data_IF_143857834749
#
_entry.id   IF_143857834749
#
_cell.length_a   1.000
_cell.length_b   1.000
_cell.length_c   1.000
_cell.angle_alpha   90.00
_cell.angle_beta   90.00
_cell.angle_gamma   90.00
#
_symmetry.space_group_name_H-M   'P 1'
#
loop_
_entity.id
_entity.type
_entity.pdbx_description
1 polymer ?
#
# COMPACT_ATOMS: atom_id res chain seq x y z
N UNK A 1 -20.16 -10.52 9.41
CA UNK A 1 -19.51 -9.52 10.77
C UNK A 1 -19.61 -8.03 9.96
N UNK A 2 -19.92 -7.22 10.85
CA UNK A 2 -20.01 -5.60 10.46
C UNK A 2 -18.66 -5.03 9.90
N UNK A 3 -18.14 -4.34 8.61
CA UNK A 3 -17.31 -3.42 8.20
C UNK A 3 -16.51 -3.02 9.34
N UNK A 4 -15.49 -3.13 9.46
CA UNK A 4 -14.63 -1.94 10.65
C UNK A 4 -14.43 -0.92 9.97
N UNK A 5 -14.54 -0.50 8.77
CA UNK A 5 -14.44 0.45 7.55
C UNK A 5 -15.71 0.64 6.83
N UNK A 6 -16.08 1.55 7.05
CA UNK A 6 -17.12 1.13 5.83
C UNK A 6 -17.32 2.98 5.44
N UNK A 7 -16.93 3.22 3.65
CA UNK A 7 -16.88 4.06 2.67
C UNK A 7 -17.98 4.05 2.01
N UNK A 8 -18.85 5.74 1.75
CA UNK A 8 -20.01 5.12 0.43
C UNK A 8 -19.76 6.75 0.02
N UNK A 9 -19.62 6.47 -1.39
CA UNK A 9 -19.87 7.41 -2.38
C UNK A 9 -19.18 9.21 -1.79
N UNK A 10 -17.79 8.79 -1.55
CA UNK A 10 -17.15 9.49 -0.83
C UNK A 10 -16.48 10.52 -1.92
N UNK A 11 -16.52 11.93 -1.74
CA UNK A 11 -15.95 12.62 -2.70
C UNK A 11 -15.42 13.96 -1.85
N UNK A 12 -13.94 14.42 -2.09
CA UNK A 12 -12.92 15.56 -1.88
C UNK A 12 -12.87 16.43 -2.99
N UNK A 13 -13.41 17.33 -3.18
CA UNK A 13 -13.35 18.41 -4.22
C UNK A 13 -12.23 19.53 -3.47
N UNK A 14 -11.43 19.77 -3.96
CA UNK A 14 -9.95 21.05 -3.75
C UNK A 14 -10.22 22.09 -4.54
N UNK A 15 -10.96 23.58 -4.07
CA UNK A 15 -10.76 24.67 -4.35
C UNK A 15 -9.25 24.79 -5.50
N UNK A 16 -8.56 25.06 -6.35
CA UNK A 16 -7.38 25.10 -6.73
C UNK A 16 -7.57 26.54 -7.97
N UNK A 17 -7.23 27.86 -7.14
CA UNK A 17 -7.31 29.17 -7.87
C UNK A 17 -5.95 29.14 -8.90
N UNK A 18 -5.87 29.32 -10.11
CA UNK A 18 -5.10 29.43 -11.15
C UNK A 18 -4.27 30.78 -11.00
N UNK A 19 -2.99 31.01 -10.75
CA UNK A 19 -2.07 32.01 -11.22
C UNK A 19 -1.61 32.04 -12.32
N UNK A 20 -1.96 33.19 -13.05
CA UNK A 20 -1.36 33.45 -14.25
C UNK A 20 -0.09 33.52 -13.87
N UNK A 21 1.01 34.01 -15.17
CA UNK A 21 2.02 34.09 -14.82
C UNK A 21 2.63 35.34 -15.37
N UNK A 22 3.36 36.24 -14.42
CA UNK A 22 3.29 37.57 -14.78
C UNK A 22 3.00 38.59 -14.04
N UNK A 23 3.23 39.76 -13.86
CA UNK A 23 3.55 41.11 -12.84
C UNK A 23 1.81 41.57 -13.01
N UNK A 24 0.89 41.44 -14.67
CA UNK A 24 -0.31 41.47 -14.77
C UNK A 24 -1.15 40.55 -14.50
N UNK A 25 -0.77 38.80 -14.62
CA UNK A 25 -2.01 38.39 -14.28
C UNK A 25 -1.59 37.47 -12.62
N UNK A 26 -0.78 38.39 -12.14
CA UNK A 26 -1.09 38.35 -10.39
C UNK A 26 -1.91 39.64 -9.85
N UNK A 27 -1.99 40.90 -10.26
CA UNK A 27 -3.16 41.56 -10.36
C UNK A 27 -4.26 41.61 -10.60
N UNK A 28 -4.46 40.67 -12.08
CA UNK A 28 -5.62 39.96 -12.51
C UNK A 28 -6.38 38.86 -11.75
N UNK A 29 -5.46 38.35 -11.03
CA UNK A 29 -5.73 37.24 -10.23
C UNK A 29 -5.97 37.69 -8.48
N UNK A 30 -5.67 38.47 -8.65
CA UNK A 30 -5.70 39.16 -7.10
C UNK A 30 -7.43 40.13 -6.88
N UNK A 31 -7.70 40.51 -7.73
CA UNK A 31 -9.02 40.92 -8.27
C UNK A 31 -10.47 40.18 -8.63
N UNK A 32 -9.88 39.03 -9.80
CA UNK A 32 -10.86 38.65 -10.57
C UNK A 32 -10.03 36.74 -10.26
N UNK A 33 -9.93 36.29 -9.38
CA UNK A 33 -9.41 34.92 -9.11
C UNK A 33 -10.54 33.27 -9.85
N UNK A 34 -9.55 33.25 -10.89
CA UNK A 34 -10.56 32.09 -11.76
C UNK A 34 -9.99 30.80 -10.70
N UNK A 35 -11.02 30.08 -10.23
CA UNK A 35 -11.42 29.11 -9.39
C UNK A 35 -11.94 28.34 -10.22
N UNK A 36 -10.66 27.08 -10.15
CA UNK A 36 -10.72 25.76 -10.83
C UNK A 36 -11.33 24.76 -9.67
N UNK A 37 -12.06 23.79 -10.02
CA UNK A 37 -12.21 22.42 -8.59
C UNK A 37 -11.30 20.97 -9.38
N UNK A 38 -11.06 20.60 -8.48
CA UNK A 38 -9.95 19.54 -8.54
C UNK A 38 -10.39 18.54 -8.16
N UNK A 39 -10.84 17.43 -8.12
CA UNK A 39 -11.64 16.48 -7.48
C UNK A 39 -10.43 15.15 -7.13
N UNK A 40 -9.90 15.39 -6.04
CA UNK A 40 -8.65 14.60 -5.46
C UNK A 40 -9.23 13.18 -4.76
N UNK A 41 -10.79 12.65 -4.72
CA UNK A 41 -11.56 11.65 -4.68
C UNK A 41 -12.70 12.03 -5.27
N UNK A 42 -13.39 10.99 -5.96
CA UNK A 42 -14.29 11.29 -6.95
C UNK A 42 -15.20 10.03 -6.61
N UNK A 43 -16.11 9.89 -5.90
CA UNK A 43 -17.14 8.63 -5.47
C UNK A 43 -16.46 7.54 -5.10
N UNK A 44 -15.42 7.45 -4.53
CA UNK A 44 -15.16 6.30 -4.13
C UNK A 44 -16.63 5.66 -2.90
N UNK A 45 -16.16 4.14 -3.03
CA UNK A 45 -17.03 3.10 -1.97
C UNK A 45 -16.40 1.59 -1.89
N UNK A 46 -16.34 1.54 -1.02
CA UNK A 46 -15.30 0.33 0.02
C UNK A 46 -15.78 -0.49 1.45
N UNK A 47 -14.96 -1.28 1.84
CA UNK A 47 -15.75 -1.48 2.97
C UNK A 47 -14.25 -2.77 3.32
N UNK A 48 -13.91 -2.42 5.05
CA UNK A 48 -12.70 -3.48 5.23
C UNK A 48 -13.58 -4.41 6.50
N UNK A 49 -13.35 -5.33 6.41
CA UNK A 49 -13.21 -6.36 7.51
C UNK A 49 -12.61 -6.14 8.87
N UNK A 50 -12.75 -6.60 10.29
CA UNK A 50 -12.31 -6.59 10.80
C UNK A 50 -11.00 -7.92 10.80
N UNK A 51 -9.31 -7.33 11.27
CA UNK A 51 -8.55 -8.44 10.89
C UNK A 51 -7.69 -8.71 9.17
N UNK A 52 -8.38 -7.66 8.79
CA UNK A 52 -8.07 -7.47 6.94
C UNK A 52 -6.71 -7.16 6.96
N UNK A 53 -5.68 -7.33 6.23
CA UNK A 53 -4.45 -6.76 5.88
C UNK A 53 -5.17 -6.16 3.90
N UNK A 54 -5.07 -5.07 4.15
CA UNK A 54 -5.77 -4.46 2.52
C UNK A 54 -4.70 -3.18 2.25
N UNK A 55 -4.17 -3.57 1.31
CA UNK A 55 -3.31 -2.72 0.22
C UNK A 55 -4.22 -2.04 -0.29
N UNK A 56 -4.00 -0.50 -0.12
CA UNK A 56 -4.52 0.79 -1.16
C UNK A 56 -3.53 1.18 -1.45
N UNK A 57 -3.48 0.50 -3.28
CA UNK A 57 -3.08 1.16 -4.03
C UNK A 57 -3.27 1.94 -5.41
N UNK A 58 -2.03 2.98 -5.56
CA UNK A 58 -2.88 3.81 -6.93
C UNK A 58 -1.64 4.19 -7.17
N UNK A 59 -1.50 5.12 -8.24
CA UNK A 59 -0.31 6.15 -9.24
C UNK A 59 0.04 7.73 -7.79
N UNK A 60 1.20 8.15 -8.16
CA UNK A 60 1.41 9.15 -7.53
C UNK A 60 -0.29 10.17 -7.95
N UNK A 61 -0.95 10.89 -7.38
CA UNK A 61 -1.98 11.49 -7.20
C UNK A 61 -3.28 11.17 -7.24
N UNK A 62 -2.85 9.68 -7.23
CA UNK A 62 -4.66 9.11 -7.86
C UNK A 62 -5.76 9.11 -6.16
N UNK A 63 -5.29 10.11 -5.04
CA UNK A 63 -5.95 10.26 -4.26
C UNK A 63 -5.75 9.61 -2.66
N UNK A 64 -4.80 8.39 -2.81
CA UNK A 64 -4.58 7.77 -1.03
C UNK A 64 -4.18 8.19 -0.24
N UNK A 65 -3.42 9.33 0.10
CA UNK A 65 -3.52 10.18 1.22
C UNK A 65 -4.55 11.21 1.36
N UNK A 66 -5.46 11.38 0.88
CA UNK A 66 -6.44 12.20 0.88
C UNK A 66 -7.45 11.19 1.45
N UNK A 67 -7.93 10.24 0.64
CA UNK A 67 -8.80 8.77 1.48
C UNK A 67 -8.55 8.91 2.98
N UNK A 68 -7.39 8.46 3.46
CA UNK A 68 -6.67 7.92 4.45
C UNK A 68 -6.60 9.52 5.67
N UNK A 69 -6.27 10.36 5.19
CA UNK A 69 -6.67 11.57 5.48
C UNK A 69 -8.25 12.03 5.83
N UNK A 70 -8.85 11.53 5.26
CA UNK A 70 -10.60 11.28 5.30
C UNK A 70 -10.80 10.34 6.53
N UNK A 71 -10.00 9.08 6.54
CA UNK A 71 -11.03 7.91 7.10
C UNK A 71 -10.44 8.66 8.72
N UNK A 72 -9.51 8.91 9.14
CA UNK A 72 -8.42 9.59 10.52
C UNK A 72 -9.46 10.62 10.79
N UNK A 73 -10.22 11.41 9.91
CA UNK A 73 -10.76 12.76 10.51
C UNK A 73 -9.92 13.79 10.21
N UNK A 74 -9.04 13.81 9.63
CA UNK A 74 -7.71 14.60 9.49
C UNK A 74 -8.62 15.90 8.61
N UNK A 75 -9.17 14.99 7.49
CA UNK A 75 -10.06 15.97 6.52
C UNK A 75 -11.24 15.67 6.43
N UNK A 76 -12.14 16.88 5.98
CA UNK A 76 -13.37 16.48 5.87
C UNK A 76 -14.09 16.31 4.41
N UNK A 77 -14.85 14.96 3.97
CA UNK A 77 -15.04 14.86 2.66
C UNK A 77 -16.33 16.19 2.58
N UNK A 78 -15.77 16.56 1.25
CA UNK A 78 -16.91 17.24 0.42
C UNK A 78 -18.51 16.66 0.40
N UNK A 79 -18.43 15.53 -0.55
CA UNK A 79 -19.55 14.43 0.24
C UNK A 79 -18.84 13.16 0.30
N UNK A 80 -20.84 12.65 0.77
CA UNK A 80 -20.71 11.00 1.10
C UNK A 80 -20.42 10.83 2.29
N UNK A 81 -20.30 9.79 2.95
CA UNK A 81 -20.35 9.25 3.79
C UNK A 81 -19.04 8.09 4.32
N UNK A 82 -18.29 8.15 6.04
CA UNK A 82 -17.45 7.31 6.32
C UNK A 82 -17.70 7.26 7.46
N UNK A 83 -17.57 5.30 8.20
CA UNK A 83 -17.79 4.81 9.24
C UNK A 83 -16.25 4.24 9.96
N UNK A 84 -16.10 4.47 10.60
CA UNK A 84 -14.88 3.94 11.55
C UNK A 84 -15.06 3.50 12.61
N UNK A 85 -14.83 1.71 12.63
CA UNK A 85 -15.41 1.06 13.70
C UNK A 85 -17.04 1.70 14.83
N UNK A 86 -18.05 1.55 13.26
CA UNK A 86 -19.34 2.50 13.96
C UNK A 86 -19.44 3.96 13.55
N UNK A 87 -18.49 4.11 13.70
CA UNK A 87 -18.54 6.39 14.40
C UNK A 87 -17.81 6.69 13.03
N UNK A 88 -18.89 7.92 12.64
CA UNK A 88 -18.33 9.35 11.66
C UNK A 88 -17.10 9.90 12.56
N UNK A 89 -15.69 9.61 11.58
CA UNK A 89 -14.44 11.18 11.82
C UNK A 89 -14.75 11.92 12.36
N UNK A 90 -15.79 12.68 11.36
CA UNK A 90 -16.50 13.87 11.03
C UNK A 90 -17.13 14.66 12.62
N UNK A 91 -18.18 13.55 12.98
CA UNK A 91 -19.07 13.41 14.01
C UNK A 91 -18.12 13.54 15.33
N UNK A 92 -17.12 12.28 15.46
CA UNK A 92 -16.59 11.91 17.10
C UNK A 92 -15.20 11.47 16.59
N UNK A 93 -14.68 12.78 16.20
CA UNK A 93 -13.09 12.60 16.02
C UNK A 93 -12.28 11.75 17.44
N UNK A 94 -12.43 12.41 18.36
CA UNK A 94 -11.50 11.83 19.52
C UNK A 94 -11.84 10.37 19.66
N UNK A 95 -12.99 9.56 19.41
CA UNK A 95 -13.38 8.31 19.57
C UNK A 95 -12.88 7.55 18.39
N UNK A 96 -13.00 7.96 17.26
CA UNK A 96 -12.19 7.44 16.44
C UNK A 96 -10.90 7.24 16.36
N UNK A 97 -9.90 7.96 16.66
CA UNK A 97 -8.62 8.10 16.87
C UNK A 97 -8.14 7.48 18.05
N UNK A 98 -8.81 7.07 19.24
CA UNK A 98 -8.18 6.35 19.88
C UNK A 98 -8.09 4.59 19.30
N UNK A 99 -8.64 4.22 18.95
CA UNK A 99 -9.48 3.18 17.92
C UNK A 99 -8.20 3.14 16.55
N UNK A 100 -7.30 3.93 16.23
CA UNK A 100 -6.28 4.05 15.13
C UNK A 100 -5.17 4.09 15.46
N UNK A 101 -4.48 3.39 15.24
CA UNK A 101 -2.56 4.04 14.59
C UNK A 101 -2.24 4.49 13.38
N UNK A 102 -1.70 5.76 13.28
CA UNK A 102 -1.47 5.96 11.97
C UNK A 102 0.44 6.03 12.31
N UNK A 103 0.79 5.62 10.76
CA UNK A 103 2.38 5.73 10.37
C UNK A 103 2.13 6.43 9.29
N UNK A 104 2.81 7.53 9.07
CA UNK A 104 3.42 8.13 7.74
C UNK A 104 4.60 7.93 7.51
N UNK A 105 5.22 7.55 6.04
CA UNK A 105 6.49 7.09 5.72
C UNK A 105 7.23 8.66 5.97
N UNK A 106 7.31 9.24 5.77
CA UNK A 106 7.67 10.40 5.59
C UNK A 106 7.72 11.84 6.88
N UNK A 107 6.62 11.13 8.09
CA UNK A 107 6.71 12.08 9.03
C UNK A 107 6.59 11.25 10.13
N UNK A 108 7.48 11.61 11.14
CA UNK A 108 7.45 11.19 12.36
C UNK A 108 6.34 11.67 13.58
N UNK A 109 5.78 11.08 14.16
CA UNK A 109 4.93 11.22 15.59
C UNK A 109 5.83 11.57 16.73
N UNK A 110 7.29 11.12 16.45
CA UNK A 110 8.20 11.34 17.48
C UNK A 110 9.16 12.77 17.78
N UNK A 111 9.11 12.94 18.95
CA UNK A 111 9.50 14.18 19.21
C UNK A 111 11.27 14.07 19.22
N UNK A 112 11.45 15.03 17.72
CA UNK A 112 13.23 14.86 17.70
C UNK A 112 13.86 14.87 18.69
N UNK A 113 14.00 16.16 19.34
CA UNK A 113 14.87 16.36 20.64
C UNK A 113 15.44 15.28 22.20
N UNK A 114 14.05 14.77 21.82
CA UNK A 114 13.68 13.98 22.97
C UNK A 114 14.06 12.67 22.95
N UNK A 115 14.24 11.32 23.59
CA UNK A 115 14.61 10.09 23.50
C UNK A 115 13.44 9.43 23.25
N UNK A 116 13.78 8.38 22.33
CA UNK A 116 12.60 7.25 22.02
C UNK A 116 11.58 7.14 23.11
N UNK A 117 12.23 6.70 24.65
CA UNK A 117 11.03 6.59 25.18
C UNK A 117 10.88 7.30 26.24
N UNK A 118 11.55 8.64 26.20
CA UNK A 118 10.15 9.52 26.77
C UNK A 118 9.35 10.33 25.66
N UNK A 119 9.43 10.19 24.20
CA UNK A 119 8.82 10.10 23.17
C UNK A 119 7.37 9.27 23.65
N UNK A 120 7.53 8.08 23.72
CA UNK A 120 6.49 7.12 24.13
C UNK A 120 6.06 7.48 25.73
N UNK A 121 6.58 8.03 26.78
CA UNK A 121 6.08 8.35 27.55
C UNK A 121 5.26 9.76 27.97
N UNK A 122 5.78 10.10 26.95
CA UNK A 122 5.06 11.79 26.55
C UNK A 122 3.38 11.42 25.58
N UNK A 123 3.62 9.88 24.45
CA UNK A 123 2.57 9.98 23.87
C UNK A 123 1.47 8.78 25.08
N UNK A 124 2.45 8.54 25.88
CA UNK A 124 1.57 7.54 27.34
C UNK A 124 0.10 8.62 27.62
N UNK A 125 0.61 9.87 28.02
CA UNK A 125 0.06 10.64 28.56
C UNK A 125 -0.85 11.62 27.52
N UNK A 126 -0.78 11.60 26.65
CA UNK A 126 -1.86 12.42 25.12
C UNK A 126 -2.98 11.61 25.20
N UNK A 127 -2.72 10.07 25.01
CA UNK A 127 -3.21 9.14 25.23
C UNK A 127 -4.00 8.24 26.42
N UNK A 128 -3.77 8.77 27.27
CA UNK A 128 -4.30 8.87 28.55
C UNK A 128 -4.21 7.21 29.26
N UNK A 129 -2.90 6.44 28.79
CA UNK A 129 -3.02 4.86 28.68
C UNK A 129 -2.73 4.93 29.97
N UNK A 130 -3.34 4.01 31.09
CA UNK A 130 -2.69 3.56 32.03
C UNK A 130 -1.21 2.95 32.09
N UNK A 131 -0.51 3.11 33.39
CA UNK A 131 0.73 2.76 33.50
C UNK A 131 1.34 1.18 33.24
N UNK A 132 0.12 0.44 33.56
CA UNK A 132 -0.05 -1.19 33.59
C UNK A 132 0.05 -1.17 31.63
N UNK A 133 -1.00 -0.73 31.19
CA UNK A 133 -1.14 -0.92 29.82
C UNK A 133 -0.14 -0.47 29.24
N UNK A 134 0.28 0.82 29.26
CA UNK A 134 1.73 0.46 28.57
C UNK A 134 2.74 0.07 29.28
N UNK A 135 2.97 -0.45 30.20
CA UNK A 135 4.23 -1.11 30.28
C UNK A 135 4.39 -2.55 29.81
N UNK A 136 2.81 -3.14 29.65
CA UNK A 136 2.90 -4.36 29.06
C UNK A 136 2.82 -4.42 27.37
N UNK A 137 2.30 -2.98 26.60
CA UNK A 137 2.43 -2.52 25.38
C UNK A 137 3.86 -2.44 25.01
N UNK A 138 4.62 -1.67 25.31
CA UNK A 138 5.76 -1.72 25.31
C UNK A 138 7.17 -2.62 25.45
N UNK A 139 6.86 -3.23 26.47
CA UNK A 139 7.32 -4.73 27.06
C UNK A 139 7.27 -5.43 25.15
N UNK A 140 6.20 -5.65 24.84
CA UNK A 140 6.00 -6.61 23.75
C UNK A 140 6.45 -6.45 22.43
N UNK A 141 5.92 -4.84 22.78
CA UNK A 141 6.54 -3.69 20.96
C UNK A 141 8.16 -3.61 20.98
N UNK A 142 8.87 -4.02 22.25
CA UNK A 142 10.20 -3.48 22.58
C UNK A 142 10.90 -4.91 21.88
N UNK A 143 10.07 -6.07 22.43
CA UNK A 143 10.66 -7.34 21.62
C UNK A 143 10.46 -7.55 20.19
N UNK A 144 9.45 -7.33 19.74
CA UNK A 144 9.02 -7.29 18.36
C UNK A 144 10.06 -6.82 17.77
N UNK A 145 10.10 -5.19 18.01
CA UNK A 145 10.92 -4.66 17.02
C UNK A 145 12.49 -3.97 17.44
N UNK A 146 12.60 -4.49 18.47
CA UNK A 146 14.29 -4.56 19.04
C UNK A 146 14.55 -2.84 19.42
N UNK A 147 13.49 -2.17 20.49
CA UNK A 147 13.42 -1.15 20.38
C UNK A 147 14.58 -0.88 21.84
N UNK A 148 15.02 -1.53 22.65
CA UNK A 148 15.82 -2.11 23.52
C UNK A 148 17.33 -1.20 23.04
N UNK A 149 17.61 -1.86 22.02
CA UNK A 149 18.68 -1.29 21.53
C UNK A 149 19.20 -0.18 21.27
N UNK A 150 18.19 0.92 21.47
CA UNK A 150 18.08 2.58 20.68
C UNK A 150 16.94 3.61 22.02
N UNK A 151 16.20 2.48 22.70
CA UNK A 151 15.56 3.38 23.02
C UNK A 151 15.65 4.94 24.27
N UNK A 152 16.95 4.63 24.47
CA UNK A 152 17.72 6.20 24.98
C UNK A 152 18.36 6.32 23.92
N UNK A 153 18.32 6.44 23.04
CA UNK A 153 18.48 7.49 21.80
C UNK A 153 17.88 8.56 21.20
N UNK A 154 18.38 10.03 21.80
CA UNK A 154 17.33 11.06 20.80
C UNK A 154 17.04 10.52 19.56
N UNK A 155 15.59 10.73 19.46
CA UNK A 155 14.73 10.66 17.79
C UNK A 155 15.29 11.49 16.87
N UNK A 156 16.00 12.64 16.56
CA UNK A 156 17.36 13.07 15.61
C UNK A 156 18.04 12.23 15.57
N UNK A 157 19.13 11.26 16.17
CA UNK A 157 19.85 10.19 16.09
C UNK A 157 20.21 9.13 15.68
N UNK A 158 18.57 8.56 15.65
CA UNK A 158 18.09 7.22 15.12
C UNK A 158 18.06 6.97 13.57
N UNK A 159 18.71 6.02 12.86
CA UNK A 159 18.34 5.81 11.29
C UNK A 159 17.09 5.73 11.51
N UNK A 160 16.66 5.71 9.51
CA UNK A 160 16.00 5.55 8.96
C UNK A 160 15.05 4.62 9.33
N UNK A 161 15.41 3.09 9.27
CA UNK A 161 14.59 1.74 9.84
C UNK A 161 14.24 1.93 11.54
N UNK A 162 15.22 2.27 12.37
CA UNK A 162 15.34 2.62 13.62
C UNK A 162 14.09 4.09 13.89
N UNK A 163 13.88 5.12 13.32
CA UNK A 163 12.86 5.92 13.32
C UNK A 163 11.50 5.31 13.59
N UNK A 164 11.43 4.57 12.13
CA UNK A 164 9.99 3.61 11.61
C UNK A 164 9.61 2.51 12.54
N UNK A 165 10.43 2.17 12.95
CA UNK A 165 10.55 1.06 14.29
C UNK A 165 9.66 1.85 15.50
N UNK A 166 10.14 2.46 16.05
CA UNK A 166 9.90 3.43 16.70
C UNK A 166 8.45 4.36 16.07
N UNK A 167 8.31 4.66 15.50
CA UNK A 167 6.97 4.94 15.09
C UNK A 167 5.73 3.96 14.75
N UNK A 168 6.06 2.88 14.37
CA UNK A 168 5.28 1.77 14.85
C UNK A 168 4.57 1.23 16.04
N UNK A 169 6.10 1.37 16.71
CA UNK A 169 5.57 1.46 18.49
C UNK A 169 5.10 2.13 18.43
N UNK A 170 5.25 3.93 18.83
CA UNK A 170 4.32 4.71 18.78
C UNK A 170 2.56 4.75 18.95
N UNK A 171 2.66 4.40 17.33
CA UNK A 171 0.78 4.07 16.95
C UNK A 171 0.55 3.09 17.58
N UNK A 172 1.69 1.87 18.26
CA UNK A 172 0.85 0.92 18.89
C UNK A 172 0.52 0.94 20.13
N UNK A 173 1.14 1.87 21.28
CA UNK A 173 0.99 1.96 22.50
C UNK A 173 -0.29 2.05 23.25
N UNK A 174 -1.07 2.85 22.53
CA UNK A 174 -2.54 2.36 22.80
C UNK A 174 -3.70 1.48 22.58
N UNK A 175 -3.20 -0.02 21.97
CA UNK A 175 -3.59 -1.08 20.99
C UNK A 175 -5.40 -1.16 20.55
N UNK A 176 -4.38 -0.03 19.30
CA UNK A 176 -5.68 0.14 18.21
C UNK A 176 -6.23 -0.74 16.99
N UNK A 177 -7.42 -0.70 16.91
CA UNK A 177 -7.93 -1.79 16.39
C UNK A 177 -7.65 -1.83 15.10
N UNK A 178 -7.19 -0.38 14.57
CA UNK A 178 -6.94 -0.36 13.25
C UNK A 178 -5.23 0.33 13.02
N UNK A 179 -4.71 -0.25 12.29
CA UNK A 179 -3.41 0.18 11.53
C UNK A 179 -3.48 0.81 9.97
N UNK A 180 -3.24 2.20 9.80
CA UNK A 180 -3.00 2.96 8.56
C UNK A 180 -1.48 3.24 8.42
N UNK A 181 -1.16 2.55 7.58
CA UNK A 181 0.29 2.48 7.39
C UNK A 181 0.56 3.14 5.52
N UNK A 182 1.23 4.34 6.13
CA UNK A 182 1.34 4.99 4.40
C UNK A 182 2.81 5.38 3.94
N UNK A 183 3.22 4.09 3.45
CA UNK A 183 4.36 3.85 2.47
C UNK A 183 5.93 4.06 3.77
N UNK A 184 5.25 3.10 4.39
CA UNK A 184 6.21 2.50 5.89
C UNK A 184 6.93 1.67 5.99
N UNK A 185 8.02 1.50 4.57
CA UNK A 185 9.23 0.62 4.33
C UNK A 185 10.18 1.70 3.55
N UNK A 186 9.74 2.83 2.64
CA UNK A 186 10.52 3.54 1.69
C UNK A 186 11.32 4.32 2.08
N UNK A 187 12.77 3.64 1.42
CA UNK A 187 13.79 4.18 1.54
C UNK A 187 14.44 3.26 2.80
N UNK A 188 13.93 1.92 3.45
CA UNK A 188 14.56 1.26 4.03
C UNK A 188 15.73 0.24 3.63
N UNK A 189 16.59 0.21 4.16
CA UNK A 189 17.28 -1.78 3.61
C UNK A 189 16.66 -2.73 4.13
N UNK A 190 16.88 -3.69 3.48
CA UNK A 190 16.28 -5.10 2.95
C UNK A 190 15.91 -5.62 5.04
N UNK A 191 16.71 -5.48 5.02
CA UNK A 191 16.79 -5.60 7.38
C UNK A 191 15.96 -5.59 7.77
N UNK A 192 15.63 -3.75 7.53
CA UNK A 192 14.56 -2.96 8.14
C UNK A 192 13.18 -3.46 7.26
N UNK A 193 12.89 -3.27 6.90
CA UNK A 193 11.86 -3.99 5.61
C UNK A 193 11.39 -5.56 5.96
N UNK A 194 11.92 -6.44 6.29
CA UNK A 194 11.61 -7.55 7.03
C UNK A 194 11.20 -7.35 8.18
N UNK A 195 11.93 -6.35 8.81
CA UNK A 195 11.55 -6.45 10.55
C UNK A 195 10.28 -5.73 10.46
N UNK A 196 9.93 -4.92 9.68
CA UNK A 196 8.56 -4.35 9.85
C UNK A 196 7.69 -5.48 8.74
N UNK A 197 7.58 -6.04 7.90
CA UNK A 197 6.35 -7.00 7.63
C UNK A 197 6.34 -7.41 8.33
N UNK A 198 7.26 -8.63 9.09
CA UNK A 198 7.26 -9.63 10.19
C UNK A 198 6.47 -8.78 11.27
N UNK A 199 6.83 -7.53 11.98
CA UNK A 199 5.75 -7.17 13.01
C UNK A 199 4.63 -6.66 12.48
N UNK A 200 4.23 -6.21 10.86
CA UNK A 200 2.71 -6.24 10.68
C UNK A 200 2.07 -7.68 10.88
N UNK A 201 2.68 -8.63 10.43
CA UNK A 201 2.03 -10.30 9.86
C UNK A 201 1.79 -10.31 11.68
N UNK A 202 2.86 -9.95 12.48
CA UNK A 202 2.56 -10.48 13.99
C UNK A 202 1.33 -9.78 14.92
N UNK A 203 1.08 -8.84 14.90
CA UNK A 203 0.14 -7.70 15.37
C UNK A 203 -0.93 -8.05 15.04
N UNK A 204 -1.37 -8.52 13.35
CA UNK A 204 -2.60 -8.83 13.12
C UNK A 204 -2.70 -10.41 13.34
N UNK A 205 -1.91 -11.14 13.01
CA UNK A 205 -2.11 -12.51 13.66
C UNK A 205 -2.47 -12.86 15.18
N UNK A 206 -1.87 -12.29 16.10
CA UNK A 206 -1.97 -12.22 17.81
C UNK A 206 -3.06 -11.44 17.94
N UNK A 207 -3.20 -10.36 17.34
CA UNK A 207 -4.03 -9.12 18.32
C UNK A 207 -5.50 -9.27 17.56
N UNK A 208 -5.03 -9.39 16.07
CA UNK A 208 -6.95 -9.29 15.01
C UNK A 208 -6.92 -7.54 14.67
N UNK A 209 -5.31 -7.13 14.56
CA UNK A 209 -5.42 -5.21 14.10
C UNK A 209 -5.73 -5.66 12.85
N UNK A 210 -6.52 -4.66 12.09
CA UNK A 210 -7.05 -4.58 10.73
C UNK A 210 -5.96 -3.47 10.54
N UNK A 211 -5.13 -3.66 9.10
CA UNK A 211 -4.21 -3.02 8.33
C UNK A 211 -4.82 -2.16 6.98
N UNK A 212 -4.29 -1.00 6.96
CA UNK A 212 -4.41 -0.71 5.56
C UNK A 212 -3.02 -0.30 5.31
N UNK A 213 -2.44 -0.65 4.50
CA UNK A 213 -1.36 -0.25 3.70
C UNK A 213 -1.20 0.62 2.18
N UNK A 214 -0.83 1.57 2.31
CA UNK A 214 0.01 1.95 1.01
C UNK A 214 1.22 1.70 1.12
N UNK A 215 1.40 1.50 -0.22
CA UNK A 215 2.89 1.34 -0.77
C UNK A 215 3.68 1.52 -2.39
N UNK A 216 4.39 1.78 -2.67
CA UNK A 216 5.07 1.46 -4.26
C UNK A 216 5.74 -0.08 -4.29
N UNK A 217 6.26 -0.38 -2.98
CA UNK A 217 6.74 -1.44 -3.25
C UNK A 217 5.67 -2.52 -3.20
N UNK A 218 5.79 -3.46 -4.26
CA UNK A 218 4.84 -4.34 -4.57
C UNK A 218 5.43 -5.33 -3.35
N UNK A 219 6.86 -6.06 -3.27
CA UNK A 219 7.03 -6.97 -2.55
C UNK A 219 6.10 -6.88 -0.94
N UNK A 220 5.92 -5.65 -0.88
CA UNK A 220 5.33 -5.57 0.75
C UNK A 220 3.57 -5.82 0.49
N UNK A 221 3.19 -5.39 -1.15
CA UNK A 221 1.93 -6.05 -1.01
C UNK A 221 1.58 -7.45 -1.21
N UNK A 222 2.46 -8.21 -1.79
CA UNK A 222 2.38 -9.61 -1.91
C UNK A 222 2.38 -10.18 -0.80
N UNK A 223 3.76 -10.07 0.18
CA UNK A 223 3.74 -10.52 1.27
C UNK A 223 3.04 -10.11 2.70
N UNK A 224 1.90 -8.80 2.22
CA UNK A 224 1.48 -8.64 3.72
C UNK A 224 -0.02 -8.77 3.47
N UNK A 225 -0.32 -8.72 2.19
CA UNK A 225 -1.91 -7.98 1.86
C UNK A 225 -3.00 -9.25 0.94
N UNK A 226 -4.08 -9.64 1.84
CA UNK A 226 -4.53 -10.42 0.81
C UNK A 226 -5.81 -9.83 -0.31
N UNK A 227 -5.57 -8.50 0.27
CA UNK A 227 -6.83 -7.92 -0.69
C UNK A 227 -6.15 -6.69 -1.19
N UNK A 228 -6.41 -5.96 -2.47
CA UNK A 228 -6.62 -4.82 -2.40
C UNK A 228 -7.37 -4.35 -3.13
N UNK A 229 -7.33 -2.79 -3.11
CA UNK A 229 -8.02 -2.21 -3.74
C UNK A 229 -7.23 -0.78 -3.96
N UNK A 230 -7.73 -1.21 -5.35
CA UNK A 230 -7.03 -0.42 -6.53
C UNK A 230 -7.59 1.12 -6.95
N UNK A 231 -6.73 2.25 -6.46
CA UNK A 231 -7.50 3.51 -7.43
C UNK A 231 -6.68 4.43 -8.06
N UNK A 232 -7.23 4.85 -9.01
CA UNK A 232 -7.11 5.51 -10.20
C UNK A 232 -7.57 6.91 -10.33
N UNK A 233 -7.29 8.19 -10.20
CA UNK A 233 -7.76 9.59 -10.45
C UNK A 233 -9.41 9.72 -9.74
N UNK A 234 -8.47 9.36 -8.32
CA UNK A 234 -9.71 9.63 -7.22
C UNK A 234 -11.19 8.64 -7.02
N UNK A 235 -11.34 7.11 -8.08
CA UNK A 235 -12.05 6.47 -7.96
C UNK A 235 -10.89 5.20 -7.80
N UNK A 236 -11.97 3.87 -7.06
CA UNK A 236 -11.97 2.77 -7.13
C UNK A 236 -12.18 1.77 -8.70
N UNK A 237 -10.92 1.70 -8.88
CA UNK A 237 -11.27 0.72 -10.46
C UNK A 237 -11.03 -0.53 -10.19
N UNK A 238 -10.56 -1.35 -8.80
CA UNK A 238 -10.60 -2.79 -8.88
C UNK A 238 -10.48 -2.90 -7.38
N UNK A 239 -10.94 -3.80 -6.42
CA UNK A 239 -11.53 -4.51 -5.18
C UNK A 239 -11.49 -5.59 -5.24
N UNK A 240 -11.00 -6.34 -4.92
CA UNK A 240 -10.81 -7.46 -4.43
C UNK A 240 -9.15 -8.34 -4.36
N UNK A 241 -9.82 -10.16 -3.95
CA UNK A 241 -8.04 -10.85 -3.42
C UNK A 241 -7.27 -10.71 -4.61
N UNK A 242 -6.01 -10.46 -3.89
CA UNK A 242 -5.00 -10.35 -5.07
C UNK A 242 -4.78 -11.55 -6.02
N UNK A 243 -5.09 -12.84 -5.54
CA UNK A 243 -5.04 -13.69 -6.46
C UNK A 243 -5.81 -13.72 -7.47
N UNK A 244 -7.06 -13.11 -7.07
CA UNK A 244 -8.25 -12.81 -8.21
C UNK A 244 -8.00 -12.10 -9.34
N UNK A 245 -7.24 -10.44 -8.96
CA UNK A 245 -7.15 -9.75 -9.37
C UNK A 245 -5.42 -9.58 -10.62
N UNK A 246 -4.93 -10.58 -10.04
CA UNK A 246 -3.76 -10.97 -11.08
C UNK A 246 -4.49 -11.72 -12.35
N UNK A 247 -4.58 -12.93 -11.23
CA UNK A 247 -5.72 -13.97 -12.79
C UNK A 247 -6.36 -13.12 -13.65
N UNK A 248 -7.50 -12.20 -13.18
CA UNK A 248 -8.22 -11.04 -14.18
C UNK A 248 -7.16 -10.14 -15.15
N UNK A 249 -6.57 -9.92 -14.61
CA UNK A 249 -5.38 -8.67 -15.70
C UNK A 249 -4.54 -9.42 -16.25
N UNK A 250 -3.93 -10.45 -15.87
CA UNK A 250 -2.89 -11.21 -16.48
C UNK A 250 -2.63 -12.63 -16.72
N UNK A 251 -4.17 -13.00 -17.65
CA UNK A 251 -4.72 -13.79 -18.28
C UNK A 251 -3.29 -14.94 -18.88
N UNK A 252 -2.09 -14.29 -19.25
CA UNK A 252 -1.04 -14.45 -19.66
C UNK A 252 -0.11 -15.14 -19.64
N UNK A 253 0.98 -16.04 -19.37
CA UNK A 253 1.67 -16.76 -19.00
C UNK A 253 3.49 -16.74 -19.70
N UNK A 254 4.51 -16.41 -19.18
CA UNK A 254 5.13 -16.34 -20.44
C UNK A 254 6.36 -17.72 -19.78
N UNK A 255 6.33 -18.37 -21.27
CA UNK A 255 7.45 -19.59 -21.44
C UNK A 255 9.19 -18.89 -22.13
N UNK A 256 9.78 -18.87 -20.76
CA UNK A 256 11.58 -18.18 -21.58
C UNK A 256 12.10 -19.86 -21.77
N UNK A 257 12.54 -19.78 -22.97
CA UNK A 257 13.24 -20.93 -23.53
C UNK A 257 14.66 -20.34 -24.31
N UNK A 258 15.44 -20.89 -23.93
CA UNK A 258 16.80 -21.10 -24.38
C UNK A 258 17.41 -21.88 -25.17
N UNK A 259 18.01 -21.71 -26.04
CA UNK A 259 17.87 -22.74 -27.51
C UNK A 259 19.50 -23.23 -26.89
N UNK A 260 19.74 -24.49 -27.71
CA UNK A 260 21.21 -24.63 -27.90
C UNK A 260 21.86 -23.90 -28.74
N UNK A 261 21.00 -24.06 -30.63
CA UNK A 261 21.64 -23.16 -31.26
C UNK A 261 20.45 -22.54 -31.64
N UNK A 262 20.89 -21.56 -33.07
CA UNK A 262 19.63 -21.13 -34.02
C UNK A 262 18.65 -21.97 -34.42
N UNK A 263 17.54 -21.51 -34.78
CA UNK A 263 16.43 -22.14 -35.43
C UNK A 263 15.84 -21.35 -36.17
N UNK A 264 15.03 -21.83 -37.35
CA UNK A 264 14.17 -20.88 -38.58
C UNK A 264 12.96 -20.89 -37.93
N UNK A 265 12.64 -22.06 -37.26
CA UNK A 265 10.77 -22.14 -37.10
C UNK A 265 10.69 -21.95 -35.51
N UNK A 266 10.19 -20.93 -35.04
CA UNK A 266 10.01 -20.96 -33.70
C UNK A 266 8.53 -20.84 -33.29
N UNK A 267 7.51 -20.79 -34.32
CA UNK A 267 5.95 -20.37 -34.15
C UNK A 267 5.40 -22.07 -33.34
N UNK A 268 4.71 -21.22 -32.61
CA UNK A 268 3.44 -22.57 -31.94
C UNK A 268 1.86 -21.85 -32.22
N UNK A 269 0.94 -22.63 -32.49
CA UNK A 269 -0.39 -22.20 -32.89
C UNK A 269 -0.86 -21.55 -31.50
N UNK A 270 -0.60 -22.05 -30.15
CA UNK A 270 -1.19 -21.55 -29.57
C UNK A 270 -0.22 -20.68 -28.27
N UNK A 271 0.56 -20.19 -28.64
CA UNK A 271 2.16 -19.08 -28.37
C UNK A 271 2.11 -17.97 -28.94
N UNK A 272 2.10 -16.80 -28.37
CA UNK A 272 3.03 -15.96 -29.21
C UNK A 272 4.56 -15.63 -28.81
N UNK A 273 5.41 -15.56 -30.03
CA UNK A 273 6.59 -14.77 -29.61
C UNK A 273 6.62 -13.39 -29.17
N UNK A 274 6.47 -12.88 -27.93
CA UNK A 274 6.90 -11.78 -27.90
C UNK A 274 8.08 -10.89 -27.73
N UNK A 275 9.30 -11.65 -27.45
CA UNK A 275 10.56 -11.28 -27.67
C UNK A 275 11.72 -12.76 -27.83
N UNK A 276 12.50 -12.32 -28.90
CA UNK A 276 13.77 -12.73 -28.95
C UNK A 276 15.35 -11.81 -28.79
N UNK A 277 15.89 -12.67 -28.08
CA UNK A 277 17.52 -12.42 -27.80
C UNK A 277 18.27 -13.11 -27.77
N UNK A 278 18.83 -13.00 -29.02
CA UNK A 278 19.71 -14.31 -29.31
C UNK A 278 19.32 -15.87 -29.36
N UNK A 279 19.97 -16.36 -28.58
CA UNK A 279 19.17 -17.82 -28.31
C UNK A 279 17.89 -17.90 -27.17
N UNK A 280 17.33 -16.87 -26.80
CA UNK A 280 16.08 -16.81 -25.80
C UNK A 280 15.20 -15.95 -26.32
N UNK A 281 14.24 -17.16 -26.33
CA UNK A 281 12.82 -16.94 -26.77
C UNK A 281 11.92 -16.50 -25.45
N UNK A 282 10.63 -15.62 -25.55
CA UNK A 282 9.59 -15.62 -24.73
C UNK A 282 8.62 -15.57 -25.49
N UNK A 283 8.02 -17.21 -24.75
CA UNK A 283 6.57 -16.87 -25.44
C UNK A 283 5.60 -16.64 -24.76
N UNK A 284 4.43 -16.21 -24.91
CA UNK A 284 3.38 -15.52 -24.64
C UNK A 284 1.92 -16.81 -24.38
N UNK A 285 1.09 -16.89 -24.01
CA UNK A 285 0.35 -18.06 -23.59
C UNK A 285 -0.65 -18.09 -23.24
N UNK A 286 -1.82 -18.18 -23.07
CA UNK A 286 -3.03 -18.35 -22.58
C UNK A 286 -2.91 -19.56 -21.80
N UNK A 287 -3.65 -19.85 -20.00
CA UNK A 287 -3.49 -20.86 -19.33
C UNK A 287 -4.62 -21.77 -19.78
N UNK A 288 -5.70 -20.93 -20.36
CA UNK A 288 -6.72 -21.65 -20.52
C UNK A 288 -7.40 -22.18 -21.75
N UNK A 289 -6.03 -21.80 -22.88
CA UNK A 289 -6.07 -22.31 -24.66
C UNK A 289 -4.88 -23.83 -23.91
N UNK A 290 -3.59 -23.58 -23.40
CA UNK A 290 -2.43 -24.60 -23.25
C UNK A 290 -1.65 -25.07 -22.48
N UNK A 291 -1.31 -25.99 -21.49
CA UNK A 291 -0.70 -25.75 -20.11
C UNK A 291 0.46 -25.59 -20.15
N UNK A 292 1.37 -25.07 -19.81
CA UNK A 292 2.77 -24.96 -19.40
C UNK A 292 3.57 -25.94 -20.08
N UNK A 293 3.17 -27.53 -19.59
CA UNK A 293 3.77 -28.67 -19.57
C UNK A 293 3.36 -29.36 -21.20
N UNK A 294 2.36 -28.72 -21.57
CA UNK A 294 1.92 -29.28 -22.86
C UNK A 294 2.68 -28.29 -23.88
N UNK A 295 2.87 -26.68 -23.97
CA UNK A 295 3.55 -26.13 -25.00
C UNK A 295 5.11 -26.39 -24.74
N UNK A 296 5.76 -26.92 -23.38
CA UNK A 296 6.86 -27.25 -23.57
C UNK A 296 7.05 -28.23 -24.16
N UNK A 297 6.41 -29.49 -23.61
CA UNK A 297 6.36 -30.90 -24.10
C UNK A 297 6.52 -31.12 -26.06
N UNK A 298 5.37 -30.31 -26.18
CA UNK A 298 5.69 -29.71 -27.95
C UNK A 298 7.10 -28.37 -28.46
N UNK A 299 6.72 -27.53 -27.48
CA UNK A 299 8.43 -27.18 -27.96
C UNK A 299 9.74 -28.39 -27.82
N UNK A 300 9.70 -28.88 -27.30
CA UNK A 300 11.01 -29.69 -26.92
C UNK A 300 10.98 -30.50 -27.89
N UNK A 301 10.06 -30.62 -28.15
CA UNK A 301 10.31 -31.97 -30.03
C UNK A 301 10.15 -31.31 -30.82
N UNK A 302 10.34 -29.90 -31.01
CA UNK A 302 10.92 -28.90 -32.49
C UNK A 302 12.27 -28.61 -32.30
N UNK A 303 12.37 -28.06 -30.92
CA UNK A 303 13.47 -26.69 -30.71
C UNK A 303 14.26 -27.47 -29.66
N UNK A 304 15.80 -27.21 -29.77
CA UNK A 304 16.53 -27.59 -29.28
C UNK A 304 16.93 -26.94 -28.16
N UNK A 305 16.37 -27.24 -27.03
CA UNK A 305 16.27 -26.50 -26.49
C UNK A 305 17.37 -27.14 -24.84
N UNK A 306 18.03 -25.49 -24.33
CA UNK A 306 19.03 -25.58 -23.35
C UNK A 306 18.56 -25.56 -21.91
N UNK A 307 17.80 -25.02 -21.72
CA UNK A 307 17.03 -24.17 -20.61
C UNK A 307 15.86 -23.69 -20.37
N UNK A 308 14.92 -23.98 -19.48
CA UNK A 308 13.48 -23.70 -19.90
C UNK A 308 13.03 -22.64 -18.25
N UNK A 309 12.12 -21.75 -18.68
CA UNK A 309 11.75 -21.09 -17.55
C UNK A 309 10.24 -20.66 -17.57
N UNK A 310 9.31 -21.00 -16.84
CA UNK A 310 8.24 -20.68 -16.83
C UNK A 310 8.00 -19.33 -15.73
N UNK A 311 7.47 -17.85 -16.21
CA UNK A 311 7.32 -17.03 -15.45
C UNK A 311 5.87 -16.80 -15.16
N UNK A 312 5.23 -16.97 -13.93
CA UNK A 312 3.97 -16.50 -13.42
C UNK A 312 3.98 -14.92 -13.83
N UNK A 313 2.78 -14.01 -14.43
CA UNK A 313 2.15 -13.23 -13.91
C UNK A 313 2.61 -12.36 -12.49
N UNK A 314 3.20 -10.86 -12.57
CA UNK A 314 3.33 -10.87 -11.31
C UNK A 314 2.31 -9.65 -11.02
N UNK A 315 2.42 -9.41 -9.77
CA UNK A 315 1.26 -8.58 -9.34
C UNK A 315 1.74 -6.90 -9.68
N UNK A 316 2.66 -6.74 -10.23
CA UNK A 316 3.25 -5.36 -11.21
C UNK A 316 3.16 -5.34 -12.28
N UNK A 317 2.65 -6.33 -13.07
CA UNK A 317 2.30 -6.93 -14.21
C UNK A 317 0.69 -6.40 -14.30
N UNK A 318 -0.26 -6.90 -13.26
CA UNK A 318 -1.56 -6.98 -13.10
C UNK A 318 -1.55 -5.06 -13.04
N UNK A 319 -1.37 -4.70 -12.05
CA UNK A 319 -1.43 -3.52 -11.73
C UNK A 319 -1.21 -2.29 -12.81
N UNK A 320 -0.24 -2.91 -13.49
CA UNK A 320 0.10 -1.64 -14.74
C UNK A 320 -1.04 -1.73 -16.13
N UNK A 321 -1.39 -3.07 -15.81
CA UNK A 321 -2.63 -3.04 -16.93
C UNK A 321 -3.92 -2.24 -16.18
N UNK A 322 -4.09 -2.31 -14.95
CA UNK A 322 -5.17 -1.25 -14.36
C UNK A 322 -5.20 0.06 -14.95
N UNK A 323 -3.61 0.24 -14.64
CA UNK A 323 -3.50 1.80 -14.46
C UNK A 323 -3.48 2.57 -16.29
N UNK A 324 -3.51 1.31 -17.54
CA UNK A 324 -3.42 1.72 -18.42
C UNK A 324 -4.96 1.51 -18.79
N UNK A 325 -6.08 1.49 -18.70
CA UNK A 325 -7.19 1.00 -19.07
C UNK A 325 -7.83 2.09 -18.44
N UNK A 326 -7.31 2.98 -17.74
CA UNK A 326 -8.26 4.18 -16.87
C UNK A 326 -7.86 5.33 -17.38
#
# INVERSE_FOLDING_TARGET
>A
MEAVIEVHDLIKEYIVTKKESGLRGALKGLLFPEKSTVRGVDGISFSINPGEIVGYIGPNGAGKSTTIKMLTGILHPTSGSIKVCGVSPQADRKSVVRKLGVVFGQRTQLYWDLRLGESFELLRRIYQIDKTSYEESLTILSDVLKLNEFINTPVRQLSLGQRMRGDLAAAMLHSPSILFLDEPTIGLDADAKYAIRNFIKEINHKRGVTVILTTHDLDDVEELCSRLVVINHGKVVEDGPIESLIHKLTPHRLLVVELQHPCDDLTHPSAEIIKCDGLKIWYQFEKERISAAELISDLSQKLPIQDLSVKEPDIEDAIREVYKTT
#
